data_IF_671835592872
#
_entry.id   IF_671835592872
#
_cell.length_a   1.000
_cell.length_b   1.000
_cell.length_c   1.000
_cell.angle_alpha   90.00
_cell.angle_beta   90.00
_cell.angle_gamma   90.00
#
_symmetry.space_group_name_H-M   'P 1'
#
loop_
_entity.id
_entity.type
_entity.pdbx_description
1 polymer ?
#
# COMPACT_ATOMS: atom_id res chain seq x y z
N UNK A 1 2.60 12.59 -31.27
CA UNK A 1 3.90 12.98 -32.14
C UNK A 1 3.54 13.29 -33.27
N UNK A 2 3.26 12.85 -34.38
CA UNK A 2 2.85 13.48 -35.71
C UNK A 2 2.13 14.63 -35.32
N UNK A 3 1.20 14.59 -34.59
CA UNK A 3 -0.19 15.74 -34.17
C UNK A 3 0.65 16.62 -33.83
N UNK A 4 1.30 16.96 -32.74
CA UNK A 4 2.50 17.77 -32.21
C UNK A 4 3.41 18.69 -33.16
N UNK A 5 3.55 17.44 -34.17
CA UNK A 5 4.42 17.68 -35.30
C UNK A 5 3.97 19.00 -36.65
N UNK A 6 2.64 18.26 -36.69
CA UNK A 6 1.96 18.96 -37.57
C UNK A 6 1.18 20.63 -37.18
N UNK A 7 1.10 20.38 -35.91
CA UNK A 7 0.61 21.74 -35.08
C UNK A 7 1.47 22.72 -35.15
N UNK A 8 3.18 22.22 -35.22
CA UNK A 8 3.97 23.29 -34.88
C UNK A 8 4.74 23.75 -36.24
N UNK A 9 4.65 22.56 -37.12
CA UNK A 9 5.05 22.95 -38.37
C UNK A 9 4.18 24.31 -39.27
N UNK A 10 2.68 24.28 -38.81
CA UNK A 10 1.70 24.86 -39.09
C UNK A 10 1.32 26.19 -38.04
N UNK A 11 1.11 25.98 -37.39
CA UNK A 11 0.95 27.18 -36.50
C UNK A 11 2.38 27.76 -35.48
N UNK A 12 3.68 27.32 -35.29
CA UNK A 12 4.41 27.63 -34.90
C UNK A 12 5.23 28.58 -35.10
N UNK A 13 4.99 29.16 -36.78
CA UNK A 13 5.68 30.33 -37.23
C UNK A 13 4.69 31.54 -37.01
N UNK A 14 3.20 31.15 -36.58
CA UNK A 14 2.15 32.34 -36.46
C UNK A 14 2.23 32.80 -34.91
N UNK A 15 2.56 32.00 -33.99
CA UNK A 15 2.22 31.69 -32.51
C UNK A 15 3.47 32.23 -32.06
N UNK A 16 4.91 32.09 -32.13
CA UNK A 16 5.83 32.47 -31.82
C UNK A 16 6.76 34.34 -31.90
N UNK A 17 7.21 34.96 -31.50
CA UNK A 17 7.73 36.06 -32.27
C UNK A 17 8.93 35.74 -33.16
N UNK A 18 9.54 36.57 -34.00
CA UNK A 18 10.42 36.34 -35.09
C UNK A 18 11.47 36.46 -34.51
N UNK A 19 11.83 36.79 -33.66
CA UNK A 19 13.01 36.94 -32.88
C UNK A 19 13.72 35.60 -32.51
N UNK A 20 12.96 34.64 -32.66
CA UNK A 20 13.14 33.20 -32.39
C UNK A 20 13.11 32.29 -33.56
N UNK A 21 12.82 33.06 -34.48
CA UNK A 21 12.97 32.24 -36.11
C UNK A 21 14.16 32.57 -36.30
N UNK A 22 15.27 32.02 -35.60
CA UNK A 22 16.51 32.31 -36.70
C UNK A 22 16.72 31.00 -37.75
N UNK A 23 15.97 29.76 -36.74
CA UNK A 23 16.28 28.57 -37.68
C UNK A 23 14.85 27.84 -38.79
N UNK A 24 14.85 26.90 -39.26
CA UNK A 24 14.18 26.90 -40.26
C UNK A 24 13.08 26.08 -39.54
N UNK A 25 11.76 26.02 -39.88
CA UNK A 25 10.24 26.19 -39.60
C UNK A 25 10.23 24.38 -39.12
N UNK A 26 10.69 23.64 -39.83
CA UNK A 26 11.18 21.87 -39.61
C UNK A 26 11.72 21.56 -38.67
N UNK A 27 13.01 22.62 -38.34
CA UNK A 27 13.69 22.31 -37.10
C UNK A 27 13.41 22.74 -35.86
N UNK A 28 12.52 23.84 -35.57
CA UNK A 28 11.45 24.02 -34.54
C UNK A 28 10.72 23.22 -34.59
N UNK A 29 9.86 22.70 -35.40
CA UNK A 29 8.79 21.78 -34.97
C UNK A 29 9.50 20.55 -34.60
N UNK A 30 10.29 19.73 -35.00
CA UNK A 30 11.03 18.88 -34.39
C UNK A 30 11.43 18.87 -33.10
N UNK A 31 12.08 19.94 -32.50
CA UNK A 31 12.03 19.83 -31.30
C UNK A 31 11.35 20.31 -30.40
N UNK A 32 10.64 20.77 -30.74
CA UNK A 32 9.41 21.50 -29.58
C UNK A 32 8.91 19.75 -29.64
N UNK A 33 8.42 18.94 -30.60
CA UNK A 33 7.73 17.64 -31.08
C UNK A 33 8.55 16.67 -29.86
N UNK A 34 9.80 16.90 -29.70
CA UNK A 34 10.82 15.58 -28.89
C UNK A 34 10.58 16.23 -27.46
N UNK A 35 10.43 17.81 -27.27
CA UNK A 35 10.40 18.19 -26.20
C UNK A 35 9.29 17.52 -25.10
N UNK A 36 7.92 17.73 -25.86
CA UNK A 36 6.92 17.41 -25.37
C UNK A 36 6.89 15.43 -25.01
N UNK A 37 7.23 15.13 -25.96
CA UNK A 37 7.52 13.67 -25.82
C UNK A 37 8.73 13.26 -24.21
N UNK A 38 9.61 13.70 -24.36
CA UNK A 38 10.33 13.46 -23.01
C UNK A 38 9.45 14.37 -21.95
N UNK A 39 8.86 15.56 -21.89
CA UNK A 39 8.28 15.49 -20.58
C UNK A 39 6.70 15.06 -20.41
N UNK A 40 6.53 14.02 -21.56
CA UNK A 40 5.46 13.16 -20.83
C UNK A 40 5.80 11.65 -20.76
N UNK A 41 7.14 11.48 -20.43
CA UNK A 41 7.97 10.43 -20.33
C UNK A 41 8.30 10.67 -18.98
N UNK A 42 7.34 10.49 -17.92
CA UNK A 42 7.37 10.84 -16.62
C UNK A 42 8.20 9.12 -15.76
N UNK A 43 9.26 8.86 -15.64
CA UNK A 43 10.00 8.34 -14.96
C UNK A 43 9.51 7.82 -13.28
N UNK A 44 9.03 9.13 -12.85
CA UNK A 44 8.52 9.03 -11.33
C UNK A 44 7.42 8.31 -11.38
N UNK A 45 6.24 8.32 -12.25
CA UNK A 45 5.10 7.59 -12.60
C UNK A 45 5.38 6.19 -12.11
N UNK A 46 6.29 5.39 -13.38
CA UNK A 46 6.55 3.86 -12.84
C UNK A 46 7.75 3.81 -11.95
N UNK A 47 8.13 4.32 -10.82
CA UNK A 47 8.58 4.71 -9.93
C UNK A 47 7.66 4.57 -8.33
N UNK A 48 6.67 5.25 -8.58
CA UNK A 48 6.16 5.56 -7.70
C UNK A 48 5.22 4.81 -6.78
N UNK A 49 4.87 3.53 -7.52
CA UNK A 49 4.37 2.73 -6.59
C UNK A 49 5.38 1.26 -5.80
N UNK A 50 6.37 1.20 -6.79
CA UNK A 50 7.33 0.16 -6.12
C UNK A 50 7.90 0.97 -4.63
N UNK A 51 8.23 2.46 -4.74
CA UNK A 51 8.66 3.29 -4.21
C UNK A 51 7.55 3.37 -2.66
N UNK A 52 6.54 3.62 -2.72
CA UNK A 52 5.64 3.81 -1.60
C UNK A 52 5.29 2.36 -1.10
N UNK A 53 5.05 1.53 -1.66
CA UNK A 53 5.47 -0.10 -1.35
C UNK A 53 6.60 -0.24 -0.76
N UNK A 54 7.37 -0.30 -0.87
CA UNK A 54 8.65 -0.45 -0.50
C UNK A 54 9.02 0.22 1.36
N UNK A 55 8.61 1.58 1.30
CA UNK A 55 8.37 2.91 2.24
C UNK A 55 7.36 1.84 3.01
N UNK A 56 6.34 1.81 2.48
CA UNK A 56 5.28 1.60 3.85
C UNK A 56 5.85 0.48 4.21
N UNK A 57 6.52 -0.74 3.69
CA UNK A 57 6.54 -1.90 4.35
C UNK A 57 7.42 -1.81 5.15
N UNK A 58 8.64 -1.28 4.83
CA UNK A 58 9.57 -0.76 5.79
C UNK A 58 9.08 -0.41 7.50
N UNK A 59 7.98 0.80 7.13
CA UNK A 59 7.22 1.62 8.12
C UNK A 59 6.52 0.71 9.01
N UNK A 60 6.23 -0.29 8.50
CA UNK A 60 4.63 -1.05 8.99
C UNK A 60 5.71 -2.15 10.04
N UNK A 61 6.67 -2.68 9.19
CA UNK A 61 8.09 -3.59 9.88
C UNK A 61 8.19 -3.24 11.19
N UNK A 62 8.57 -1.83 11.62
CA UNK A 62 8.85 -1.25 12.55
C UNK A 62 8.15 -1.01 13.15
N UNK A 63 6.76 -1.34 13.44
CA UNK A 63 5.40 -1.25 14.08
C UNK A 63 5.02 -2.92 14.38
N UNK A 64 5.66 -4.11 13.69
CA UNK A 64 5.59 -5.21 14.00
C UNK A 64 4.38 -6.31 12.89
N UNK A 65 4.04 -5.11 12.25
CA UNK A 65 3.29 -5.76 11.08
C UNK A 65 3.90 -6.29 9.85
N UNK A 66 4.26 -7.36 10.14
CA UNK A 66 4.59 -8.32 8.94
C UNK A 66 3.92 -8.68 7.70
N UNK A 67 4.13 -7.84 6.29
CA UNK A 67 3.19 -7.77 5.21
C UNK A 67 3.98 -8.29 4.04
N UNK A 68 3.36 -9.82 3.74
CA UNK A 68 4.45 -10.56 3.04
C UNK A 68 3.39 -10.24 1.17
N UNK A 69 4.33 -9.35 0.61
CA UNK A 69 4.16 -8.87 -1.07
C UNK A 69 3.62 -7.41 -0.94
N UNK A 70 3.64 -6.86 -2.20
CA UNK A 70 3.53 -5.67 -2.12
C UNK A 70 1.90 -5.40 -2.39
N UNK A 71 1.52 -6.82 -3.16
CA UNK A 71 -0.13 -6.39 -3.70
C UNK A 71 -1.10 -6.43 -2.30
N UNK A 72 -0.43 -6.98 -1.44
CA UNK A 72 -0.99 -6.90 0.15
C UNK A 72 -2.07 -5.69 0.72
N UNK A 73 -0.90 -4.59 0.51
CA UNK A 73 -0.84 -3.13 0.83
C UNK A 73 -2.26 -2.42 -0.50
N UNK A 74 -1.61 -2.72 -1.24
CA UNK A 74 -2.96 -2.13 -2.62
C UNK A 74 -4.29 -2.98 -2.23
N UNK A 75 -4.29 -4.13 -1.71
CA UNK A 75 -5.61 -4.54 -1.63
C UNK A 75 -6.30 -4.40 -0.12
N UNK A 76 -5.39 -3.89 0.78
CA UNK A 76 -5.85 -3.98 2.38
C UNK A 76 -6.57 -2.17 2.03
N UNK A 77 -6.75 -1.53 1.19
CA UNK A 77 -7.51 -0.30 0.92
C UNK A 77 -8.84 -0.46 0.65
N UNK A 78 -9.28 -1.82 0.15
CA UNK A 78 -10.43 -1.96 0.20
C UNK A 78 -11.20 -3.11 1.24
N UNK A 79 -10.61 -3.56 1.84
CA UNK A 79 -10.98 -3.63 3.25
C UNK A 79 -11.90 -3.35 4.26
N UNK A 80 -12.64 -3.78 3.69
CA UNK A 80 -14.17 -3.06 4.89
C UNK A 80 -14.36 -4.21 6.11
N UNK A 81 -14.20 -5.39 5.83
CA UNK A 81 -14.41 -6.45 7.09
C UNK A 81 -13.36 -6.92 7.60
N UNK A 82 -13.12 -7.07 8.75
CA UNK A 82 -12.09 -7.96 9.77
C UNK A 82 -12.69 -9.49 10.43
N UNK A 83 -12.42 -10.37 9.82
CA UNK A 83 -12.98 -11.54 10.99
C UNK A 83 -11.70 -12.28 11.70
N UNK A 84 -11.42 -12.00 13.03
CA UNK A 84 -10.95 -12.52 13.52
C UNK A 84 -11.19 -14.62 14.00
N UNK A 85 -9.84 -14.80 13.96
CA UNK A 85 -9.90 -15.99 14.53
C UNK A 85 -10.05 -15.94 16.31
N UNK A 86 -10.87 -17.16 16.82
CA UNK A 86 -10.80 -17.34 18.84
C UNK A 86 -9.75 -17.65 19.24
N UNK A 87 -9.62 -18.48 18.20
CA UNK A 87 -8.43 -19.50 19.11
C UNK A 87 -6.65 -19.60 18.77
N UNK A 88 -6.20 -18.69 19.89
CA UNK A 88 -4.81 -18.13 19.32
C UNK A 88 -4.76 -16.82 18.73
N UNK A 89 -5.58 -15.97 18.07
CA UNK A 89 -5.83 -14.81 17.89
C UNK A 89 -5.85 -13.92 19.09
N UNK A 90 -7.85 -14.24 19.29
CA UNK A 90 -8.08 -13.72 20.25
C UNK A 90 -7.91 -14.24 22.14
N UNK A 91 -7.60 -15.52 21.86
CA UNK A 91 -7.39 -16.21 22.75
C UNK A 91 -6.51 -16.59 23.29
N UNK A 92 -5.45 -17.19 24.06
CA UNK A 92 -4.26 -17.35 24.49
C UNK A 92 -3.80 -18.46 23.77
N UNK A 93 -5.19 -19.27 23.60
CA UNK A 93 -4.82 -20.87 22.73
C UNK A 93 -4.53 -21.91 24.11
N UNK A 94 -4.59 -21.56 25.30
CA UNK A 94 -3.81 -22.60 26.31
C UNK A 94 -5.34 -22.74 27.09
N UNK A 95 -6.03 -23.48 27.08
CA UNK A 95 -7.55 -23.73 27.79
C UNK A 95 -6.98 -24.31 29.46
N UNK A 96 -7.98 -23.71 30.06
CA UNK A 96 -7.67 -23.07 31.42
C UNK A 96 -8.82 -23.44 31.98
N UNK A 97 -9.21 -24.60 32.97
CA UNK A 97 -10.36 -24.67 33.76
C UNK A 97 -10.76 -23.71 34.61
N UNK A 98 -12.11 -22.24 34.43
CA UNK A 98 -12.31 -21.39 35.50
C UNK A 98 -13.73 -21.85 35.89
N UNK A 99 -14.48 -22.73 36.18
CA UNK A 99 -15.43 -23.17 36.65
C UNK A 99 -15.81 -24.28 36.75
N UNK A 100 -15.88 -25.85 37.83
CA UNK A 100 -16.33 -26.73 37.84
C UNK A 100 -17.46 -26.60 38.86
N UNK A 101 -18.67 -27.13 37.90
CA UNK A 101 -19.93 -27.34 38.53
C UNK A 101 -20.57 -28.50 38.31
N UNK A 102 -20.84 -29.11 39.96
CA UNK A 102 -21.25 -29.72 40.52
C UNK A 102 -22.57 -30.25 40.30
N UNK A 103 -23.50 -30.91 39.68
CA UNK A 103 -24.70 -31.25 39.95
C UNK A 103 -25.16 -32.32 41.24
N UNK A 104 -24.78 -31.81 42.00
CA UNK A 104 -24.71 -33.20 43.05
C UNK A 104 -24.40 -32.74 44.79
N UNK A 105 -24.88 -31.73 44.82
CA UNK A 105 -24.35 -31.51 46.90
C UNK A 105 -25.48 -32.09 47.77
N UNK A 106 -25.13 -33.66 48.07
CA UNK A 106 -25.96 -34.70 48.74
C UNK A 106 -24.97 -35.29 49.67
N UNK A 107 -24.32 -34.84 50.47
CA UNK A 107 -23.69 -35.06 51.82
C UNK A 107 -23.01 -34.41 52.38
N UNK A 108 -23.12 -33.84 53.49
CA UNK A 108 -21.98 -33.42 54.34
C UNK A 108 -21.23 -34.23 55.30
N UNK A 109 -19.99 -34.36 55.83
CA UNK A 109 -19.08 -35.28 56.53
C UNK A 109 -17.94 -33.87 56.59
N UNK A 110 -18.14 -33.51 57.63
CA UNK A 110 -17.17 -33.03 58.58
C UNK A 110 -15.43 -34.17 58.14
N UNK A 111 -14.71 -34.21 58.28
CA UNK A 111 -13.38 -34.98 58.63
C UNK A 111 -12.43 -33.93 58.92
N UNK A 112 -12.00 -33.58 59.61
CA UNK A 112 -10.63 -32.25 60.24
C UNK A 112 -9.72 -33.45 59.88
N UNK A 113 -8.66 -32.54 60.33
CA UNK A 113 -6.76 -33.06 60.81
C UNK A 113 -6.24 -33.17 59.57
N UNK A 114 -4.92 -32.21 59.87
CA UNK A 114 -3.54 -32.64 59.86
C UNK A 114 -3.09 -33.00 58.00
N UNK A 115 -2.53 -31.92 57.47
CA UNK A 115 -1.19 -32.40 57.50
C UNK A 115 -0.35 -30.60 57.23
N UNK A 116 -0.03 -30.73 57.75
CA UNK A 116 1.66 -29.49 57.94
C UNK A 116 2.75 -30.48 57.57
N UNK A 117 3.51 -30.67 56.80
CA UNK A 117 4.89 -30.82 57.06
C UNK A 117 5.26 -29.91 55.25
#
# INVERSE_FOLDING_TARGET
MTATFMFWNLFGARLLPPALCHESPVSLALQLSFTVLVIGYSCALGLAIPTSVMVGTSLGATKGLLLRGGIVLERFTTVDTIMFDKTGTLTIGRPTVTKVVSQGQGHQEDADARLSV
#
